data_IF_338247541931
#
_entry.id   IF_338247541931
#
_cell.length_a   1.000
_cell.length_b   1.000
_cell.length_c   1.000
_cell.angle_alpha   90.00
_cell.angle_beta   90.00
_cell.angle_gamma   90.00
#
_symmetry.space_group_name_H-M   'P 1'
#
loop_
_entity.id
_entity.type
_entity.pdbx_description
1 polymer ?
#
# COMPACT_ATOMS: atom_id res chain seq x y z
N UNK A 1 7.98 7.55 7.25
CA UNK A 1 8.30 6.66 8.59
C UNK A 1 8.22 5.40 8.32
N UNK A 2 9.55 4.96 8.67
CA UNK A 2 9.87 3.15 8.44
C UNK A 2 9.03 2.49 10.13
N UNK A 3 8.39 2.11 9.48
CA UNK A 3 8.25 0.39 11.11
C UNK A 3 9.07 -0.02 11.44
N UNK A 4 9.31 -0.34 12.54
CA UNK A 4 10.26 -2.03 12.80
C UNK A 4 9.64 -2.91 12.85
N UNK A 5 10.66 -3.72 12.27
CA UNK A 5 9.88 -5.37 11.93
C UNK A 5 8.85 -6.09 12.60
N UNK A 6 8.86 -5.73 14.31
CA UNK A 6 7.78 -5.92 15.49
C UNK A 6 6.78 -5.70 14.75
N UNK A 7 6.74 -4.49 15.02
CA UNK A 7 5.06 -3.38 14.71
C UNK A 7 4.94 -3.69 13.50
N UNK A 8 5.61 -4.11 12.34
CA UNK A 8 4.65 -4.97 11.31
C UNK A 8 4.39 -6.37 11.23
N UNK A 9 5.06 -7.05 12.07
CA UNK A 9 4.67 -8.77 12.47
C UNK A 9 3.23 -8.37 13.37
N UNK A 10 3.83 -7.50 14.34
CA UNK A 10 2.41 -7.63 15.25
C UNK A 10 0.97 -7.77 14.68
N UNK A 11 0.09 -8.43 15.18
CA UNK A 11 -1.83 -8.58 14.57
C UNK A 11 -1.92 -6.66 15.19
N UNK A 12 -1.08 -6.51 16.51
CA UNK A 12 -2.09 -5.54 17.02
C UNK A 12 -1.85 -3.89 16.12
N UNK A 13 -2.84 -3.06 16.28
CA UNK A 13 -2.67 -1.94 15.38
C UNK A 13 -1.95 -0.52 15.80
N UNK A 14 -1.22 -0.37 14.88
CA UNK A 14 -0.38 0.54 15.01
C UNK A 14 -0.91 1.69 15.14
N UNK A 15 -0.36 2.38 16.65
CA UNK A 15 -0.84 3.80 17.20
C UNK A 15 -0.34 4.84 16.47
N UNK A 16 -0.79 6.01 15.89
CA UNK A 16 -0.15 6.96 14.83
C UNK A 16 -0.58 8.18 16.45
N UNK A 17 0.23 8.98 16.78
CA UNK A 17 -0.40 10.08 17.81
C UNK A 17 -0.88 11.45 16.68
N UNK A 18 -1.70 11.80 17.45
CA UNK A 18 -2.59 12.46 16.91
C UNK A 18 -3.82 12.19 15.90
N UNK A 19 -3.45 11.20 15.28
CA UNK A 19 -4.56 10.52 14.15
C UNK A 19 -5.20 9.43 14.44
N UNK A 20 -4.40 8.37 14.48
CA UNK A 20 -5.65 7.25 14.91
C UNK A 20 -4.16 5.57 15.27
N UNK A 21 -4.86 4.52 14.74
CA UNK A 21 -4.72 3.39 14.99
C UNK A 21 -4.61 2.86 14.04
N UNK A 22 -3.77 2.34 12.89
CA UNK A 22 -3.50 1.38 11.88
C UNK A 22 -3.66 0.02 11.88
N UNK A 23 -4.58 -0.77 11.29
CA UNK A 23 -4.11 -2.50 11.39
C UNK A 23 -3.73 -2.74 10.00
N UNK A 24 -2.90 -3.90 10.58
CA UNK A 24 -2.76 -4.95 9.14
C UNK A 24 -4.58 -5.68 8.85
N UNK A 25 -4.55 -5.47 7.79
CA UNK A 25 -5.93 -6.71 7.57
C UNK A 25 -5.79 -8.15 7.76
N UNK A 26 -6.59 -8.73 8.29
CA UNK A 26 -6.73 -10.32 8.34
C UNK A 26 -6.95 -10.71 7.13
N UNK A 27 -6.43 -12.14 6.39
CA UNK A 27 -7.18 -12.45 5.26
C UNK A 27 -8.84 -12.19 5.37
N UNK A 28 -9.23 -12.87 6.26
CA UNK A 28 -10.78 -13.09 6.58
C UNK A 28 -11.05 -11.70 6.12
N UNK A 29 -11.06 -10.47 6.70
CA UNK A 29 -11.49 -8.92 6.07
C UNK A 29 -11.51 -9.08 4.67
N UNK A 30 -10.11 -9.07 3.90
CA UNK A 30 -9.95 -9.19 2.63
C UNK A 30 -10.62 -9.88 2.22
N UNK A 31 -11.36 -11.50 2.21
CA UNK A 31 -12.17 -11.94 1.73
C UNK A 31 -13.72 -10.87 1.43
N UNK A 32 -13.79 -10.77 2.88
CA UNK A 32 -15.11 -10.13 2.94
C UNK A 32 -15.65 -8.92 2.17
N UNK A 33 -14.53 -7.95 2.18
CA UNK A 33 -14.97 -6.88 0.81
C UNK A 33 -14.40 -7.41 -0.30
N UNK A 34 -14.16 -8.81 -0.26
CA UNK A 34 -13.63 -8.91 -1.64
C UNK A 34 -11.83 -8.54 -2.60
N UNK A 35 -11.50 -9.46 -3.01
CA UNK A 35 -9.98 -9.63 -3.70
C UNK A 35 -9.96 -8.16 -4.44
N UNK A 36 -10.98 -8.18 -5.73
CA UNK A 36 -11.15 -6.62 -6.61
C UNK A 36 -11.12 -5.26 -5.58
N UNK A 37 -12.04 -5.46 -4.48
CA UNK A 37 -12.25 -4.06 -3.79
C UNK A 37 -10.79 -3.92 -2.74
N UNK A 38 -10.10 -4.99 -2.76
CA UNK A 38 -8.93 -4.78 -1.95
C UNK A 38 -7.88 -4.67 -2.61
N UNK A 39 -7.67 -4.85 -3.98
CA UNK A 39 -6.71 -4.26 -5.09
C UNK A 39 -7.27 -2.97 -5.64
N UNK A 40 -8.11 -2.66 -5.44
CA UNK A 40 -9.00 -1.27 -6.00
C UNK A 40 -8.36 -0.47 -4.83
N UNK A 41 -8.17 -0.68 -3.39
CA UNK A 41 -8.28 -0.37 -2.40
C UNK A 41 -6.14 0.36 -2.54
N UNK A 42 -5.50 -0.52 -2.31
CA UNK A 42 -4.12 -0.72 -3.07
C UNK A 42 -3.84 0.24 -4.16
N UNK A 43 -4.53 0.46 -5.15
CA UNK A 43 -4.14 0.94 -6.22
C UNK A 43 -4.55 2.42 -6.27
N UNK A 44 -5.82 2.76 -5.25
CA UNK A 44 -5.60 3.79 -4.79
C UNK A 44 -4.17 4.76 -3.89
N UNK A 45 -3.91 3.96 -2.92
CA UNK A 45 -2.83 4.42 -1.86
C UNK A 45 -1.87 4.16 -2.72
N UNK A 46 -1.51 4.00 -3.59
CA UNK A 46 -0.13 3.72 -4.76
C UNK A 46 -0.42 4.77 -5.44
N UNK A 47 -1.55 4.99 -5.98
CA UNK A 47 -1.73 6.31 -7.08
C UNK A 47 -0.73 7.52 -6.85
N UNK A 48 -0.31 7.41 -7.97
CA UNK A 48 0.19 9.14 -8.36
C UNK A 48 -0.69 10.28 -9.34
N UNK A 49 -0.39 10.98 -9.23
CA UNK A 49 -0.56 11.94 -10.07
C UNK A 49 -1.26 12.42 -11.29
N UNK A 50 -0.09 12.03 -11.74
CA UNK A 50 -0.23 11.11 -13.29
C UNK A 50 -0.86 10.26 -13.69
N UNK A 51 -0.76 9.08 -12.62
CA UNK A 51 -2.01 8.35 -13.19
C UNK A 51 -3.07 8.19 -12.93
N UNK A 52 -3.43 9.53 -11.90
CA UNK A 52 -5.07 9.96 -11.86
C UNK A 52 -5.77 10.72 -12.88
N UNK A 53 -4.58 11.11 -13.55
CA UNK A 53 -4.51 11.85 -14.69
C UNK A 53 -5.16 10.87 -16.05
N UNK A 54 -4.53 10.03 -16.16
CA UNK A 54 -4.46 8.72 -17.10
C UNK A 54 -5.91 7.84 -17.03
N UNK A 55 -6.16 7.70 -16.07
CA UNK A 55 -7.47 7.21 -15.30
C UNK A 55 -8.41 7.84 -15.74
N UNK A 56 -8.54 9.34 -15.31
CA UNK A 56 -9.67 10.24 -16.01
C UNK A 56 -9.72 10.58 -17.57
N UNK A 57 -8.64 10.26 -18.42
CA UNK A 57 -8.66 9.92 -19.65
C UNK A 57 -9.27 8.67 -20.07
N UNK A 58 -9.12 7.37 -19.63
CA UNK A 58 -9.24 6.14 -19.90
C UNK A 58 -10.95 6.19 -19.85
N UNK A 59 -11.43 7.10 -18.83
CA UNK A 59 -13.03 6.61 -18.22
C UNK A 59 -14.02 7.47 -18.88
N UNK A 60 -13.02 8.80 -19.25
CA UNK A 60 -13.89 9.63 -20.75
C UNK A 60 -14.82 10.42 -20.02
N UNK A 61 -15.98 10.46 -20.48
CA UNK A 61 -17.40 11.04 -20.50
C UNK A 61 -17.90 10.24 -19.23
N UNK A 62 -17.83 9.29 -19.54
CA UNK A 62 -18.24 8.17 -18.08
C UNK A 62 -18.12 8.44 -16.46
N UNK A 63 -16.97 9.08 -16.45
CA UNK A 63 -16.50 9.46 -15.16
C UNK A 63 -17.22 10.91 -14.86
N UNK A 64 -17.15 11.79 -15.28
CA UNK A 64 -18.15 12.97 -15.22
C UNK A 64 -19.93 12.65 -15.00
N UNK A 65 -20.17 11.60 -15.22
CA UNK A 65 -22.03 11.07 -15.44
C UNK A 65 -22.50 11.40 -13.98
N UNK A 66 -21.52 11.59 -13.09
CA UNK A 66 -22.37 11.90 -11.56
C UNK A 66 -22.18 13.05 -11.05
N UNK A 67 -21.27 13.60 -11.72
CA UNK A 67 -20.62 15.01 -11.34
C UNK A 67 -21.45 15.94 -11.42
N UNK A 68 -21.36 17.18 -11.13
CA UNK A 68 -21.99 18.49 -10.97
C UNK A 68 -20.78 19.49 -11.95
N UNK A 69 -21.71 20.15 -12.91
CA UNK A 69 -21.18 21.05 -13.82
C UNK A 69 -19.76 21.69 -13.18
N UNK A 70 -20.07 22.51 -12.04
CA UNK A 70 -19.12 23.12 -11.22
C UNK A 70 -17.94 22.50 -10.68
N UNK A 71 -18.08 20.71 -10.42
CA UNK A 71 -17.23 19.80 -9.62
C UNK A 71 -16.16 19.25 -11.20
N UNK A 72 -16.82 19.33 -12.28
CA UNK A 72 -16.28 19.01 -13.43
C UNK A 72 -15.44 20.39 -14.22
N UNK A 73 -16.24 21.66 -13.79
CA UNK A 73 -15.33 22.90 -14.37
C UNK A 73 -13.99 22.70 -13.57
N UNK A 74 -13.77 22.65 -11.80
CA UNK A 74 -13.18 22.67 -11.59
C UNK A 74 -11.77 21.51 -11.14
N UNK A 75 -12.33 20.50 -11.52
CA UNK A 75 -10.82 18.96 -12.03
C UNK A 75 -10.08 19.68 -13.43
N UNK A 76 -11.36 20.12 -14.19
CA UNK A 76 -10.70 20.71 -15.33
C UNK A 76 -9.87 21.52 -15.33
N UNK A 77 -9.64 22.40 -14.58
CA UNK A 77 -9.67 23.73 -14.09
C UNK A 77 -8.07 23.48 -13.38
N UNK A 78 -7.92 22.69 -12.20
CA UNK A 78 -6.77 22.01 -11.42
C UNK A 78 -5.69 21.34 -12.49
N UNK A 79 -6.02 20.76 -13.42
CA UNK A 79 -5.71 19.81 -14.50
C UNK A 79 -4.82 20.86 -15.37
N UNK A 80 -5.49 21.70 -16.21
CA UNK A 80 -5.20 22.97 -16.76
C UNK A 80 -3.88 23.40 -16.00
N UNK A 81 -3.91 23.91 -14.95
CA UNK A 81 -2.88 24.15 -13.99
C UNK A 81 -1.90 22.95 -13.90
N UNK A 82 -1.97 22.19 -13.20
CA UNK A 82 -1.22 20.90 -13.58
C UNK A 82 -0.38 20.70 -14.24
N UNK A 83 -0.83 20.54 -15.52
CA UNK A 83 -0.60 20.77 -17.56
C UNK A 83 1.03 21.76 -17.64
N UNK A 84 0.09 22.78 -16.57
CA UNK A 84 1.11 24.42 -17.30
C UNK A 84 2.58 24.22 -16.41
N UNK A 85 2.80 23.33 -15.48
CA UNK A 85 4.10 23.26 -14.68
C UNK A 85 4.94 22.52 -15.21
N UNK A 86 6.17 22.97 -15.03
CA UNK A 86 7.47 21.85 -15.21
C UNK A 86 7.26 20.92 -14.98
N UNK A 87 7.66 19.76 -15.65
CA UNK A 87 8.04 18.15 -15.37
C UNK A 87 8.68 18.05 -13.76
N UNK A 88 9.49 19.42 -13.46
CA UNK A 88 10.03 18.72 -11.87
C UNK A 88 9.60 19.23 -10.89
N UNK A 89 8.80 20.32 -11.47
CA UNK A 89 7.02 20.47 -10.50
C UNK A 89 6.03 20.05 -9.95
N UNK A 90 5.92 19.23 -11.24
CA UNK A 90 4.78 18.01 -11.41
C UNK A 90 5.10 17.05 -10.42
N UNK A 91 6.31 16.77 -9.89
CA UNK A 91 6.56 15.56 -9.21
C UNK A 91 6.57 15.69 -7.85
N UNK A 92 6.70 16.93 -7.57
CA UNK A 92 6.44 17.67 -6.16
C UNK A 92 4.89 18.11 -5.85
N UNK A 93 3.66 17.71 -6.49
CA UNK A 93 2.95 18.37 -6.04
C UNK A 93 2.16 17.38 -5.12
N UNK A 94 1.67 17.62 -4.00
CA UNK A 94 1.13 16.16 -3.50
C UNK A 94 -0.18 15.68 -3.82
N UNK A 95 -0.52 14.18 -3.64
CA UNK A 95 -1.75 13.78 -4.44
C UNK A 95 -2.91 14.75 -4.40
N UNK A 96 -2.97 14.26 -2.66
CA UNK A 96 -3.66 14.75 -2.04
C UNK A 96 -4.41 16.62 -2.62
N UNK A 97 -3.36 17.43 -2.74
CA UNK A 97 -3.99 19.01 -3.39
C UNK A 97 -4.76 18.46 -4.71
N UNK A 98 -5.25 17.61 -5.24
CA UNK A 98 -5.85 17.36 -6.47
C UNK A 98 -6.90 16.62 -6.03
N UNK A 99 -6.76 15.61 -5.07
CA UNK A 99 -7.81 14.76 -4.98
C UNK A 99 -9.09 15.47 -4.08
N UNK A 100 -8.58 16.31 -3.19
CA UNK A 100 -9.53 16.84 -2.24
C UNK A 100 -10.67 17.58 -3.26
N UNK A 101 -10.64 17.82 -4.63
CA UNK A 101 -11.65 18.02 -5.80
C UNK A 101 -12.67 17.34 -6.17
N UNK A 102 -11.87 15.95 -5.63
CA UNK A 102 -13.00 15.03 -6.51
C UNK A 102 -13.59 14.01 -5.63
N UNK A 103 -14.94 14.09 -5.68
CA UNK A 103 -15.73 13.78 -4.65
C UNK A 103 -15.73 11.80 -4.60
N UNK A 104 -15.38 11.44 -5.69
CA UNK A 104 -15.71 10.05 -5.98
C UNK A 104 -14.12 9.50 -5.66
N UNK A 105 -13.05 9.92 -5.49
CA UNK A 105 -11.70 10.23 -5.22
C UNK A 105 -11.53 9.88 -3.54
N UNK A 106 -12.63 11.23 -3.22
CA UNK A 106 -12.71 11.17 -1.43
C UNK A 106 -13.44 10.08 -1.19
N UNK A 107 -14.90 9.68 -1.61
CA UNK A 107 -15.22 8.74 -0.93
C UNK A 107 -14.82 7.37 -1.13
N UNK A 108 -13.50 6.90 -2.11
CA UNK A 108 -13.04 5.92 -2.14
C UNK A 108 -11.77 6.09 -1.00
N UNK A 109 -11.30 7.19 -0.76
CA UNK A 109 -10.17 7.02 0.41
C UNK A 109 -11.36 6.87 1.94
N UNK A 110 -12.28 7.79 1.91
CA UNK A 110 -12.81 7.00 2.86
C UNK A 110 -13.19 5.69 2.99
N UNK A 111 -13.55 5.01 2.23
CA UNK A 111 -14.07 3.50 2.57
C UNK A 111 -12.48 3.05 2.77
N UNK A 112 -11.46 3.37 2.29
CA UNK A 112 -9.82 2.84 2.37
C UNK A 112 -9.61 2.83 3.83
N UNK A 113 -9.98 4.21 4.64
CA UNK A 113 -9.47 4.33 5.73
C UNK A 113 -10.36 3.60 6.81
N UNK A 114 -11.70 3.76 6.22
CA UNK A 114 -12.78 2.64 7.62
C UNK A 114 -12.23 1.63 7.60
N UNK A 115 -11.51 0.50 6.41
CA UNK A 115 -11.13 -0.35 6.01
C UNK A 115 -9.94 -0.59 6.76
N UNK A 116 -8.92 0.28 7.07
CA UNK A 116 -7.21 0.40 7.54
C UNK A 116 -7.56 0.99 9.18
N UNK A 117 -8.23 1.64 9.14
CA UNK A 117 -8.24 1.79 10.46
C UNK A 117 -9.05 1.46 11.35
N UNK A 118 -8.74 1.28 12.71
CA UNK A 118 -9.62 0.86 14.21
C UNK A 118 -10.84 2.25 14.00
N UNK A 119 -10.91 2.99 14.01
CA UNK A 119 -11.83 4.38 14.01
C UNK A 119 -12.66 4.58 12.76
N UNK A 120 -13.49 5.10 12.83
CA UNK A 120 -14.65 5.69 11.80
C UNK A 120 -14.02 6.69 11.19
N UNK A 121 -14.09 6.66 9.79
CA UNK A 121 -13.37 8.16 9.39
C UNK A 121 -14.62 8.71 8.64
N UNK A 122 -14.52 10.01 8.92
CA UNK A 122 -15.40 10.48 8.15
C UNK A 122 -14.87 11.75 7.38
N UNK A 123 -14.53 12.22 6.35
CA UNK A 123 -14.58 13.38 5.51
C UNK A 123 -15.08 14.60 5.54
N UNK A 124 -14.63 16.00 6.46
CA UNK A 124 -15.21 17.03 6.61
C UNK A 124 -14.53 18.19 5.60
N UNK A 125 -15.53 18.17 4.46
CA UNK A 125 -15.73 19.26 3.46
C UNK A 125 -15.63 20.46 3.39
N UNK A 126 -15.91 20.63 5.00
CA UNK A 126 -15.35 22.33 5.68
C UNK A 126 -13.79 22.61 6.19
N UNK A 127 -13.30 21.16 6.35
CA UNK A 127 -11.81 22.04 6.97
C UNK A 127 -10.95 20.89 5.71
N UNK A 128 -11.66 20.46 4.74
CA UNK A 128 -10.59 19.50 4.07
C UNK A 128 -9.78 18.50 4.69
N UNK A 129 -10.43 17.83 5.26
CA UNK A 129 -9.38 16.82 5.97
C UNK A 129 -10.12 15.89 6.58
N UNK A 130 -9.37 14.32 6.60
CA UNK A 130 -10.49 13.34 7.30
C UNK A 130 -10.24 13.19 9.20
N UNK A 131 -11.47 12.65 9.47
CA UNK A 131 -11.81 13.28 11.20
C UNK A 131 -12.01 11.77 11.49
N UNK A 132 -11.25 11.30 12.05
CA UNK A 132 -11.24 9.76 12.56
C UNK A 132 -11.78 9.72 14.24
N UNK A 133 -12.76 8.82 14.25
CA UNK A 133 -13.73 8.72 15.66
C UNK A 133 -13.58 7.46 16.32
N UNK A 134 -13.16 7.38 17.72
CA UNK A 134 -12.94 5.86 18.39
C UNK A 134 -14.41 5.35 18.79
N UNK A 135 -15.51 6.11 18.44
CA UNK A 135 -16.81 5.76 18.96
C UNK A 135 -17.20 6.14 20.09
N UNK A 136 -16.23 6.77 21.03
CA UNK A 136 -16.81 7.59 22.25
C UNK A 136 -17.71 8.60 22.40
N UNK A 137 -18.46 8.68 22.84
CA UNK A 137 -19.43 10.02 22.79
C UNK A 137 -19.23 10.86 23.97
N UNK A 138 -18.87 12.10 23.37
CA UNK A 138 -18.76 13.10 24.74
C UNK A 138 -20.05 13.08 25.75
N UNK A 139 -20.31 13.50 26.71
CA UNK A 139 -21.17 13.88 27.73
C UNK A 139 -22.79 14.87 27.30
N UNK A 140 -22.18 15.65 25.77
CA UNK A 140 -23.21 16.14 25.26
C UNK A 140 -23.62 15.20 23.93
N UNK A 141 -23.39 13.84 24.10
CA UNK A 141 -24.17 13.49 22.53
C UNK A 141 -23.15 13.54 21.31
N UNK A 142 -22.05 14.37 21.65
CA UNK A 142 -20.82 14.40 20.29
C UNK A 142 -20.14 13.05 19.92
N UNK A 143 -19.85 12.76 18.83
CA UNK A 143 -18.76 11.80 18.83
C UNK A 143 -17.17 12.31 18.93
N UNK A 144 -16.27 11.78 20.03
CA UNK A 144 -15.22 12.55 20.20
C UNK A 144 -14.39 12.00 18.96
N UNK A 145 -13.36 13.22 18.42
CA UNK A 145 -12.15 13.33 17.38
C UNK A 145 -11.09 12.86 18.21
N UNK A 146 -10.48 11.79 17.44
CA UNK A 146 -9.80 10.81 17.96
C UNK A 146 -8.22 11.11 17.11
N UNK A 147 -8.87 11.69 16.27
CA UNK A 147 -7.13 12.47 15.12
C UNK A 147 -8.16 12.96 13.96
N UNK A 148 -6.99 13.79 13.16
CA UNK A 148 -7.15 13.72 11.76
C UNK A 148 -6.20 13.77 10.50
N UNK A 149 -6.50 13.33 9.72
CA UNK A 149 -5.55 13.27 8.25
C UNK A 149 -6.07 14.33 7.68
N UNK A 150 -5.01 15.09 7.53
CA UNK A 150 -4.87 16.35 6.47
C UNK A 150 -3.85 16.30 5.39
N UNK A 151 -3.79 17.49 4.30
CA UNK A 151 -2.21 17.43 3.59
C UNK A 151 -0.95 16.81 3.80
N UNK A 152 -0.56 17.49 4.85
CA UNK A 152 1.05 17.50 5.82
C UNK A 152 0.96 16.21 5.96
N UNK A 153 -0.13 15.20 6.87
CA UNK A 153 0.29 13.72 7.37
C UNK A 153 -0.13 12.94 6.43
N UNK A 154 -0.72 12.99 5.31
CA UNK A 154 -1.79 11.97 4.44
C UNK A 154 -0.42 11.24 3.65
N UNK A 155 0.60 11.86 3.25
CA UNK A 155 1.84 10.88 2.80
C UNK A 155 2.44 9.61 3.59
N UNK A 156 2.42 10.41 5.06
CA UNK A 156 3.03 9.63 5.90
C UNK A 156 2.00 8.49 6.18
N UNK A 157 0.54 8.74 6.38
CA UNK A 157 -0.58 7.64 7.04
C UNK A 157 -0.94 6.71 5.94
N UNK A 158 -0.47 7.07 4.09
CA UNK A 158 -0.74 6.17 3.40
C UNK A 158 0.80 5.01 3.13
N UNK A 159 2.12 5.65 3.21
CA UNK A 159 3.32 4.98 3.64
C UNK A 159 2.72 3.84 4.84
N UNK A 160 2.72 4.63 6.17
CA UNK A 160 2.19 3.29 6.95
C UNK A 160 1.27 2.38 6.51
N UNK A 161 0.18 2.34 5.69
CA UNK A 161 -0.60 1.49 5.55
C UNK A 161 0.04 0.67 4.33
N UNK A 162 0.78 1.36 3.54
CA UNK A 162 1.66 0.33 2.32
C UNK A 162 2.40 -0.34 3.53
N UNK A 163 2.96 -0.03 4.46
CA UNK A 163 4.06 -0.59 5.15
C UNK A 163 3.22 -2.61 5.89
N UNK A 164 2.11 -1.52 6.27
CA UNK A 164 1.29 -2.76 7.69
C UNK A 164 0.38 -3.58 6.21
N UNK A 165 1.02 -3.55 5.03
CA UNK A 165 0.18 -4.33 3.77
C UNK A 165 1.24 -5.47 3.01
N UNK A 166 2.61 -4.79 3.26
CA UNK A 166 4.22 -5.55 3.10
C UNK A 166 4.00 -5.08 1.70
N UNK A 167 3.70 -3.89 1.30
CA UNK A 167 4.20 -2.95 0.04
C UNK A 167 5.26 -1.98 0.46
N UNK A 168 6.59 -2.48 -0.50
CA UNK A 168 7.47 -1.08 -0.49
C UNK A 168 7.08 -0.11 -1.39
N UNK A 169 7.23 1.26 -1.19
CA UNK A 169 7.27 2.00 -1.92
C UNK A 169 8.26 2.07 -2.99
N UNK A 170 9.53 1.72 -2.61
CA UNK A 170 10.57 1.25 -3.11
C UNK A 170 10.81 0.60 -4.28
N UNK A 171 9.66 0.01 -4.49
CA UNK A 171 9.66 -1.25 -5.74
C UNK A 171 8.56 -0.95 -6.61
N UNK A 172 8.32 0.56 -6.22
CA UNK A 172 7.08 1.25 -7.18
C UNK A 172 7.18 3.03 -7.37
N UNK A 173 8.14 3.40 -6.67
CA UNK A 173 9.20 4.20 -6.77
C UNK A 173 10.82 3.78 -7.16
N UNK A 174 11.52 3.84 -8.13
CA UNK A 174 12.70 3.12 -8.53
C UNK A 174 13.83 4.65 -7.51
N UNK A 175 13.39 4.39 -6.14
CA UNK A 175 14.55 4.99 -5.37
C UNK A 175 14.53 6.26 -5.25
N UNK A 176 14.54 7.22 -3.69
CA UNK A 176 14.42 8.75 -4.11
C UNK A 176 16.66 9.01 -4.46
N UNK A 177 16.65 9.09 -5.85
CA UNK A 177 17.65 9.42 -6.26
C UNK A 177 17.44 10.91 -6.06
N UNK A 178 17.99 11.88 -5.54
CA UNK A 178 18.97 13.01 -5.36
C UNK A 178 19.52 13.29 -6.78
N UNK A 179 18.97 13.00 -8.16
CA UNK A 179 19.82 13.51 -9.09
C UNK A 179 18.85 14.22 -10.17
N UNK A 180 19.38 15.42 -9.76
CA UNK A 180 19.41 16.43 -11.01
C UNK A 180 19.89 16.22 -12.17
N UNK A 181 19.14 15.78 -12.98
CA UNK A 181 19.45 15.63 -14.34
C UNK A 181 18.24 14.93 -15.59
N UNK A 182 18.52 15.61 -16.70
CA UNK A 182 17.32 14.89 -18.40
C UNK A 182 17.46 13.08 -17.92
N UNK A 183 18.59 12.41 -17.25
CA UNK A 183 19.00 11.39 -17.69
C UNK A 183 17.79 10.58 -16.33
N UNK A 184 17.73 11.06 -15.40
CA UNK A 184 16.78 10.59 -14.17
C UNK A 184 15.13 10.52 -14.87
N UNK A 185 14.64 11.56 -15.66
CA UNK A 185 13.99 11.32 -16.59
C UNK A 185 13.14 10.68 -17.64
N UNK A 186 14.76 10.32 -18.56
CA UNK A 186 14.43 9.15 -19.40
C UNK A 186 14.42 7.89 -18.98
N UNK A 187 15.02 7.44 -17.78
CA UNK A 187 15.03 6.45 -16.78
C UNK A 187 13.75 6.00 -16.20
N UNK A 188 13.27 6.70 -15.90
CA UNK A 188 11.81 6.86 -15.46
C UNK A 188 10.64 6.66 -16.41
N UNK A 189 10.80 7.36 -17.24
CA UNK A 189 10.30 7.27 -18.86
C UNK A 189 10.29 5.53 -19.48
N UNK A 190 11.56 4.74 -19.58
CA UNK A 190 12.09 3.47 -19.91
C UNK A 190 11.26 2.28 -18.86
N UNK A 191 11.30 2.59 -17.80
CA UNK A 191 10.90 2.45 -16.27
C UNK A 191 8.77 1.92 -16.62
N UNK A 192 8.80 3.44 -16.90
CA UNK A 192 7.36 3.44 -17.12
C UNK A 192 6.89 2.40 -18.00
N UNK A 193 7.66 2.31 -19.55
CA UNK A 193 7.26 1.27 -20.88
C UNK A 193 7.70 0.41 -20.52
N UNK A 194 8.48 -0.09 -19.77
CA UNK A 194 8.79 -1.63 -18.86
C UNK A 194 7.88 -2.06 -18.27
N UNK A 195 7.11 -1.30 -17.23
CA UNK A 195 6.02 -2.11 -16.47
C UNK A 195 4.49 -1.96 -17.43
N UNK A 196 4.61 -1.42 -18.14
CA UNK A 196 3.54 -1.97 -19.31
C UNK A 196 3.34 -2.92 -19.92
N UNK A 197 4.94 -2.93 -20.32
CA UNK A 197 5.14 -4.53 -21.23
C UNK A 197 5.34 -5.79 -20.15
N UNK A 198 5.50 -5.92 -18.95
CA UNK A 198 5.46 -6.23 -17.99
C UNK A 198 4.29 -6.67 -17.51
N UNK A 199 2.76 -6.02 -17.60
CA UNK A 199 1.70 -6.38 -17.56
C UNK A 199 0.96 -7.13 -18.07
N UNK A 200 1.42 -7.47 -18.91
CA UNK A 200 1.04 -8.44 -19.97
C UNK A 200 1.77 -10.11 -19.70
N UNK A 201 1.98 -10.71 -18.67
CA UNK A 201 2.35 -11.47 -17.96
C UNK A 201 2.30 -11.14 -16.18
N UNK A 202 1.18 -11.21 -15.74
CA UNK A 202 1.01 -11.48 -14.28
C UNK A 202 1.35 -12.70 -14.09
N UNK A 203 2.23 -12.90 -13.37
CA UNK A 203 2.94 -14.50 -12.63
C UNK A 203 1.86 -14.95 -11.95
N UNK A 204 0.78 -15.76 -12.25
CA UNK A 204 0.04 -16.05 -11.66
C UNK A 204 0.33 -17.28 -9.72
N UNK A 205 1.54 -17.31 -9.97
CA UNK A 205 2.42 -17.81 -9.07
C UNK A 205 2.32 -16.90 -8.11
N UNK A 206 2.56 -15.74 -7.97
CA UNK A 206 2.27 -15.04 -6.55
C UNK A 206 0.91 -14.12 -6.77
N UNK A 207 -0.24 -14.96 -6.97
CA UNK A 207 -1.89 -14.48 -6.73
C UNK A 207 -2.08 -14.52 -4.87
N UNK A 208 -2.88 -14.08 -4.60
CA UNK A 208 -3.01 -13.96 -3.40
C UNK A 208 -3.90 -15.55 -2.95
N UNK A 209 -4.70 -15.91 -3.24
CA UNK A 209 -5.20 -16.95 -3.63
C UNK A 209 -3.77 -18.32 -3.54
N UNK A 210 -3.16 -18.34 -4.27
CA UNK A 210 -2.74 -19.12 -4.36
C UNK A 210 -0.68 -19.02 -3.17
N UNK A 211 -0.70 -17.94 -2.96
CA UNK A 211 0.02 -17.93 -1.87
C UNK A 211 -1.01 -18.60 -0.32
N UNK A 212 -2.10 -18.09 -0.54
CA UNK A 212 -2.29 -19.31 0.93
C UNK A 212 -2.74 -20.37 0.53
N UNK A 213 -2.85 -21.15 -0.67
CA UNK A 213 -2.61 -22.60 -0.47
C UNK A 213 -1.46 -23.23 -0.23
N UNK A 214 -0.37 -22.24 -0.72
CA UNK A 214 1.28 -22.71 -0.97
C UNK A 214 1.50 -22.74 0.62
N UNK A 215 1.30 -21.41 1.44
CA UNK A 215 1.53 -21.73 2.66
C UNK A 215 0.67 -22.68 3.53
N UNK A 216 -0.29 -23.10 3.55
CA UNK A 216 -1.42 -23.72 4.02
C UNK A 216 -0.94 -25.20 4.10
N UNK A 217 -0.67 -25.50 2.83
CA UNK A 217 -0.10 -26.98 2.14
C UNK A 217 1.10 -27.53 2.56
N UNK A 218 2.11 -26.02 3.36
CA UNK A 218 3.43 -26.55 3.51
C UNK A 218 4.02 -26.35 5.18
N UNK A 219 3.10 -25.25 5.59
CA UNK A 219 3.64 -24.82 6.65
C UNK A 219 2.94 -26.09 8.11
N UNK A 220 4.28 -26.03 8.89
CA UNK A 220 3.36 -26.97 9.97
C UNK A 220 2.15 -27.04 10.83
N UNK A 221 1.85 -25.81 10.85
CA UNK A 221 0.96 -25.58 11.68
C UNK A 221 -0.25 -24.83 11.27
N UNK A 222 0.15 -23.63 10.12
CA UNK A 222 -0.54 -23.01 9.08
C UNK A 222 -1.35 -23.78 8.61
N UNK A 223 -2.45 -23.69 8.33
CA UNK A 223 -3.85 -24.71 6.84
C UNK A 223 -4.91 -23.77 7.01
N UNK A 224 -5.25 -24.43 5.94
CA UNK A 224 -6.99 -23.61 5.29
C UNK A 224 -7.52 -23.32 5.90
N UNK A 225 -7.61 -23.57 7.27
CA UNK A 225 -8.98 -22.97 8.48
C UNK A 225 -8.24 -21.93 9.42
N UNK A 226 -7.54 -21.96 9.53
CA UNK A 226 -6.37 -21.02 10.36
C UNK A 226 -5.59 -19.66 9.68
N UNK A 227 -5.20 -20.06 8.55
CA UNK A 227 -4.37 -19.02 7.44
C UNK A 227 -5.26 -17.72 7.53
N UNK A 228 -6.93 -17.97 7.46
CA UNK A 228 -7.47 -16.16 7.08
C UNK A 228 -7.28 -15.65 8.16
N UNK A 229 -7.53 -16.45 9.60
CA UNK A 229 -6.87 -15.38 11.24
C UNK A 229 -5.48 -14.35 10.90
N UNK A 230 -4.27 -14.48 10.10
CA UNK A 230 -3.11 -14.02 10.39
C UNK A 230 -3.50 -12.76 9.01
N UNK A 231 -2.85 -11.80 9.65
CA UNK A 231 -2.46 -10.27 8.73
C UNK A 231 -2.01 -10.71 7.50
N UNK A 232 -2.85 -9.42 6.27
CA UNK A 232 -1.87 -10.15 4.97
C UNK A 232 -0.43 -9.51 5.76
N UNK A 233 0.08 -8.89 6.04
CA UNK A 233 1.99 -8.68 5.92
C UNK A 233 2.68 -10.30 6.85
N UNK A 234 1.84 -11.08 7.70
CA UNK A 234 1.90 -11.88 8.52
C UNK A 234 2.42 -13.19 7.31
N UNK A 235 0.98 -13.31 5.91
CA UNK A 235 1.42 -13.90 5.04
C UNK A 235 2.63 -14.08 4.54
N UNK A 236 2.60 -12.89 3.67
CA UNK A 236 4.05 -12.92 2.90
C UNK A 236 5.00 -12.59 3.73
N UNK A 237 5.11 -12.47 5.15
CA UNK A 237 6.70 -12.82 5.75
C UNK A 237 6.38 -13.87 5.98
N UNK A 238 5.64 -15.05 6.80
CA UNK A 238 5.75 -16.14 6.38
C UNK A 238 6.33 -16.96 5.36
N UNK A 239 6.06 -17.09 4.25
CA UNK A 239 6.30 -16.96 2.73
C UNK A 239 6.98 -16.76 2.82
N UNK A 240 7.89 -15.76 3.04
CA UNK A 240 9.22 -15.05 2.88
C UNK A 240 10.22 -16.21 3.65
N UNK A 241 10.02 -16.09 4.97
CA UNK A 241 10.62 -17.04 6.19
C UNK A 241 10.50 -19.10 5.26
N UNK A 242 9.43 -19.30 4.97
CA UNK A 242 9.43 -20.42 4.21
C UNK A 242 10.62 -20.43 3.04
N UNK A 243 10.54 -19.50 2.46
CA UNK A 243 12.36 -19.67 0.99
C UNK A 243 13.13 -19.95 1.81
N UNK A 244 13.63 -19.04 2.71
CA UNK A 244 14.63 -18.94 3.37
C UNK A 244 14.78 -20.22 3.90
N UNK A 245 14.16 -20.99 4.79
CA UNK A 245 13.91 -22.05 5.26
C UNK A 245 14.00 -23.45 3.99
N UNK A 246 13.80 -22.99 2.94
CA UNK A 246 13.77 -24.34 1.73
C UNK A 246 15.46 -23.92 1.56
N UNK A 247 15.82 -23.00 1.29
CA UNK A 247 17.22 -22.52 0.70
C UNK A 247 18.02 -22.79 1.39
N UNK A 248 17.92 -23.07 3.02
CA UNK A 248 18.88 -23.58 4.04
C UNK A 248 18.82 -24.95 4.18
N UNK A 249 17.99 -25.62 4.05
CA UNK A 249 17.61 -26.84 4.24
C UNK A 249 18.89 -27.61 2.80
N UNK A 250 17.83 -27.08 1.92
CA UNK A 250 19.05 -27.36 0.11
C UNK A 250 20.79 -27.50 0.72
N UNK A 251 20.98 -25.85 0.91
CA UNK A 251 22.25 -25.64 1.15
C UNK A 251 22.88 -26.78 2.73
N UNK A 252 22.05 -26.30 3.33
CA UNK A 252 22.73 -27.84 4.61
C UNK A 252 22.65 -29.33 3.90
N UNK A 253 21.96 -29.99 3.20
CA UNK A 253 22.07 -30.86 2.71
C UNK A 253 23.35 -31.07 1.60
N UNK A 254 23.21 -30.18 0.57
CA UNK A 254 24.44 -30.08 -0.21
C UNK A 254 25.62 -30.18 0.98
N UNK A 255 25.84 -29.02 1.80
CA UNK A 255 27.53 -29.39 2.97
C UNK A 255 27.63 -30.58 3.36
N UNK A 256 26.33 -31.17 4.21
CA UNK A 256 26.81 -32.38 4.28
C UNK A 256 27.13 -33.56 4.10
N UNK A 257 26.60 -33.97 2.50
CA UNK A 257 27.21 -34.57 1.44
C UNK A 257 28.36 -34.30 0.67
N UNK A 258 28.65 -33.13 0.02
CA UNK A 258 29.90 -32.94 -0.49
C UNK A 258 30.30 -32.16 0.22
N UNK A 259 30.42 -31.09 1.32
CA UNK A 259 31.44 -30.91 2.40
C UNK A 259 31.01 -29.75 2.14
N UNK A 260 31.92 -28.22 2.67
CA UNK A 260 32.02 -26.49 2.56
C UNK A 260 32.92 -26.82 1.89
N UNK A 261 33.95 -26.87 0.88
CA UNK A 261 35.32 -26.69 0.68
C UNK A 261 35.29 -24.87 0.63
N UNK A 262 34.43 -24.04 0.19
CA UNK A 262 34.22 -22.81 -0.30
C UNK A 262 33.84 -21.78 0.90
N UNK A 263 33.70 -22.46 2.11
CA UNK A 263 33.53 -21.59 3.55
C UNK A 263 31.90 -20.83 3.03
N UNK A 264 30.91 -21.53 2.46
CA UNK A 264 30.34 -20.93 1.40
C UNK A 264 28.51 -21.16 2.46
N UNK A 265 28.87 -22.10 3.48
CA UNK A 265 27.26 -22.04 4.38
C UNK A 265 27.34 -21.19 5.06
N UNK A 266 26.14 -20.30 5.22
CA UNK A 266 25.70 -19.33 6.50
C UNK A 266 25.02 -20.36 7.26
N UNK A 267 25.18 -20.99 8.47
CA UNK A 267 24.35 -21.64 9.52
C UNK A 267 23.57 -20.42 10.70
N UNK A 268 23.30 -19.20 10.05
CA UNK A 268 22.36 -18.14 10.48
C UNK A 268 21.81 -17.69 9.32
N UNK A 269 21.65 -18.19 8.37
CA UNK A 269 20.92 -17.62 7.09
C UNK A 269 19.20 -17.50 7.66
N UNK A 270 18.74 -18.47 8.54
CA UNK A 270 17.56 -18.61 9.07
C UNK A 270 17.12 -17.79 9.56
N UNK A 271 17.93 -17.06 10.78
CA UNK A 271 17.87 -15.49 11.28
C UNK A 271 17.85 -14.30 10.78
N UNK A 272 18.59 -14.04 9.17
CA UNK A 272 18.99 -12.58 8.71
C UNK A 272 17.12 -12.00 8.99
N UNK A 273 17.08 -11.47 8.53
CA UNK A 273 16.45 -10.17 8.43
C UNK A 273 15.21 -10.05 7.90
N UNK A 274 14.44 -10.18 7.19
CA UNK A 274 13.69 -10.27 6.05
C UNK A 274 13.61 -9.23 5.19
N UNK A 275 13.26 -7.98 6.72
CA UNK A 275 13.37 -6.46 6.06
C UNK A 275 14.34 -5.71 5.75
N UNK A 276 15.61 -6.01 6.16
CA UNK A 276 17.50 -5.24 6.41
C UNK A 276 17.48 -5.33 4.74
N UNK A 277 16.90 -5.57 3.82
CA UNK A 277 17.20 -6.02 2.69
C UNK A 277 16.47 -4.26 1.10
#
# INVERSE_FOLDING_TARGET
MQLDYFSLLSPEPFSLVGIGKVKSPKLIEISRIGIGTYFAYLNYLLMRVDEYYQRLDTCGIDYFSSMNQSEKETIIQIRKEYESYSQEEQLTIPLYNIIIFDRLVLSAFCEIFNFFFVESVEYDSKQQCFLLYDGSINGEGVKKITGVIHSGNFAVVVDIILQRVHVKRSDIDGDNLKVKNKIAAKLLEKMRKAEKENKKKSDKKMDLGNMVSSISAHARDLNIINVWEITIFQLYDQLSRQRIEDSYTIASTSMSVWGDKKNTFDGDMWLQNINDN
#
